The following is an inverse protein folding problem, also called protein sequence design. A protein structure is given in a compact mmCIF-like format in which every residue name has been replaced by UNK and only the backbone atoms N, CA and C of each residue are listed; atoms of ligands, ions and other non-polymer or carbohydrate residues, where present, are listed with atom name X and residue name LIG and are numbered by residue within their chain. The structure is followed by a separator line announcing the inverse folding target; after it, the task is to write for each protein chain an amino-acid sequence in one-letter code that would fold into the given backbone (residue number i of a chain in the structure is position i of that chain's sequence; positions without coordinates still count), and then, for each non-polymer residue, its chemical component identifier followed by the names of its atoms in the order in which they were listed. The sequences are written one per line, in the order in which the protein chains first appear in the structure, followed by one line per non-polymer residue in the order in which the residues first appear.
data_IF_486906675171
#
_entry.id   IF_486906675171
#
_cell.length_a   1.000
_cell.length_b   1.000
_cell.length_c   1.000
_cell.angle_alpha   90.00
_cell.angle_beta   90.00
_cell.angle_gamma   90.00
#
_symmetry.space_group_name_H-M   'P 1'
#
loop_
_entity.id
_entity.type
_entity.pdbx_description
1 polymer ?
#
# COMPACT_ATOMS: atom_id res chain seq x y z
N UNK A 1 -5.07 11.59 11.26
CA UNK A 1 -5.92 10.04 11.30
C UNK A 1 -7.74 9.86 12.30
N UNK A 2 -8.00 9.23 11.53
CA UNK A 2 -9.16 9.22 11.36
C UNK A 2 -9.51 8.15 12.82
N UNK A 3 -10.02 8.77 13.56
CA UNK A 3 -10.51 7.44 14.96
C UNK A 3 -11.76 7.49 14.94
N UNK A 4 -11.92 5.95 15.20
CA UNK A 4 -13.28 5.38 14.79
C UNK A 4 -13.85 4.74 16.16
N UNK A 5 -15.46 4.75 16.27
CA UNK A 5 -15.86 4.54 17.23
C UNK A 5 -17.12 3.61 17.23
N UNK A 6 -18.00 2.50 17.54
CA UNK A 6 -19.17 1.87 17.21
C UNK A 6 -20.03 2.67 17.88
N UNK A 7 -21.11 2.39 16.72
CA UNK A 7 -22.62 3.13 17.26
C UNK A 7 -23.12 2.25 18.24
N UNK A 8 -23.67 3.34 19.21
CA UNK A 8 -24.95 2.69 20.11
C UNK A 8 -25.64 2.74 19.64
N UNK A 9 -26.82 1.69 20.11
CA UNK A 9 -28.41 1.54 19.76
C UNK A 9 -29.07 2.44 19.61
N UNK A 10 -29.00 3.53 20.32
CA UNK A 10 -29.57 5.04 20.41
C UNK A 10 -28.91 5.75 18.44
N UNK A 11 -28.27 5.66 18.35
CA UNK A 11 -27.26 6.76 17.26
C UNK A 11 -27.70 5.68 15.94
N UNK A 12 -29.04 5.67 15.35
CA UNK A 12 -29.42 4.48 14.50
C UNK A 12 -30.14 5.69 13.65
N UNK A 13 -29.94 6.74 13.98
CA UNK A 13 -30.58 7.85 13.02
C UNK A 13 -30.35 9.28 13.26
N UNK A 14 -30.22 9.78 12.15
CA UNK A 14 -29.22 11.00 11.90
C UNK A 14 -27.98 11.17 11.44
N UNK A 15 -27.13 11.13 10.41
CA UNK A 15 -25.83 11.88 9.94
C UNK A 15 -26.47 12.82 8.95
N UNK A 16 -26.26 13.88 9.47
CA UNK A 16 -26.05 15.05 8.50
C UNK A 16 -24.63 15.89 8.47
N UNK A 17 -24.39 16.37 7.40
CA UNK A 17 -22.72 17.30 6.96
C UNK A 17 -22.44 18.07 8.03
N UNK A 18 -21.37 18.67 8.26
CA UNK A 18 -20.58 19.76 8.14
C UNK A 18 -19.20 19.66 7.71
N UNK A 19 -18.58 20.50 7.13
CA UNK A 19 -17.41 20.17 6.04
C UNK A 19 -16.96 21.72 6.33
N UNK A 20 -15.76 21.92 6.68
CA UNK A 20 -14.46 22.93 6.73
C UNK A 20 -13.62 22.28 5.60
N UNK A 21 -13.37 23.60 4.67
CA UNK A 21 -12.37 23.91 4.06
C UNK A 21 -11.47 24.51 4.59
N UNK A 22 -9.92 23.59 3.55
CA UNK A 22 -8.49 24.10 3.86
C UNK A 22 -7.76 24.44 2.53
N UNK A 23 -8.00 25.00 2.17
CA UNK A 23 -7.01 25.92 1.09
C UNK A 23 -5.40 26.21 1.30
N UNK A 24 -4.34 25.19 1.08
CA UNK A 24 -3.19 25.18 1.34
C UNK A 24 -2.46 24.58 -0.08
N UNK A 25 -3.27 23.66 -1.47
CA UNK A 25 -2.07 22.96 -1.88
C UNK A 25 -1.86 23.52 -3.39
N UNK A 26 -1.76 24.87 -3.57
CA UNK A 26 -1.60 25.23 -4.97
C UNK A 26 -0.25 25.19 -5.01
N UNK A 27 0.75 25.50 -3.89
CA UNK A 27 2.11 25.72 -3.68
C UNK A 27 2.61 24.31 -3.95
N UNK A 28 2.40 23.14 -3.34
CA UNK A 28 2.96 22.26 -3.43
C UNK A 28 3.07 21.70 -4.54
N UNK A 29 1.95 21.74 -5.48
CA UNK A 29 2.05 20.81 -6.67
C UNK A 29 3.25 21.47 -7.88
N UNK A 30 2.73 22.93 -7.56
CA UNK A 30 4.36 23.58 -8.84
C UNK A 30 5.58 23.08 -8.01
N UNK A 31 5.99 23.01 -6.41
CA UNK A 31 7.36 22.60 -6.54
C UNK A 31 7.79 21.16 -6.85
N UNK A 32 6.52 20.50 -6.55
CA UNK A 32 6.91 19.06 -7.11
C UNK A 32 6.88 18.64 -8.73
N UNK A 33 6.53 19.50 -9.37
CA UNK A 33 6.99 19.60 -11.11
C UNK A 33 8.08 20.24 -11.40
N UNK A 34 8.92 21.20 -10.54
CA UNK A 34 9.75 21.80 -10.36
C UNK A 34 11.43 20.79 -10.12
N UNK A 35 10.94 19.89 -9.02
CA UNK A 35 11.94 18.90 -8.61
C UNK A 35 12.29 17.45 -9.61
N UNK A 36 11.28 16.93 -10.34
CA UNK A 36 10.96 16.54 -11.20
C UNK A 36 12.21 16.43 -12.44
N UNK A 37 11.95 17.64 -12.59
CA UNK A 37 13.04 18.13 -13.82
C UNK A 37 14.96 18.02 -13.56
N UNK A 38 14.94 17.92 -12.52
CA UNK A 38 16.41 17.28 -12.25
C UNK A 38 16.93 16.32 -11.82
N UNK A 39 15.72 15.15 -11.82
CA UNK A 39 16.42 13.46 -11.66
C UNK A 39 15.99 13.18 -12.60
N UNK A 40 16.14 12.12 -13.28
CA UNK A 40 15.12 11.35 -14.33
C UNK A 40 14.43 9.91 -12.55
N UNK A 41 12.93 10.57 -12.78
CA UNK A 41 12.01 9.32 -11.47
C UNK A 41 12.66 8.09 -12.01
N UNK A 42 12.34 7.31 -11.40
CA UNK A 42 12.07 5.89 -11.62
C UNK A 42 10.72 5.61 -11.63
N UNK A 43 10.50 4.98 -12.45
CA UNK A 43 9.07 4.07 -12.84
C UNK A 43 9.06 3.18 -12.13
N UNK A 44 7.83 2.62 -11.45
CA UNK A 44 7.80 0.99 -11.02
C UNK A 44 5.92 0.62 -11.57
N UNK A 45 6.11 -0.40 -12.64
CA UNK A 45 5.00 -0.89 -13.32
C UNK A 45 4.39 -1.72 -12.16
N UNK A 46 3.53 -1.47 -11.50
CA UNK A 46 2.82 -2.27 -10.83
C UNK A 46 1.54 -3.16 -11.60
N UNK A 47 1.82 -4.75 -11.10
CA UNK A 47 0.70 -5.36 -11.28
C UNK A 47 -0.20 -5.45 -9.91
N UNK A 48 -1.45 -5.11 -9.59
CA UNK A 48 -2.50 -5.82 -8.52
C UNK A 48 -3.35 -6.68 -8.59
N UNK A 49 -2.85 -7.58 -7.86
CA UNK A 49 -3.88 -9.00 -7.84
C UNK A 49 -4.80 -8.63 -6.59
N UNK A 50 -5.55 -9.31 -6.81
CA UNK A 50 -6.66 -9.39 -5.62
C UNK A 50 -7.30 -10.42 -5.57
N UNK A 51 -7.27 -11.15 -4.26
CA UNK A 51 -8.16 -12.65 -4.03
C UNK A 51 -9.27 -12.70 -3.62
N UNK A 52 -10.09 -13.33 -3.97
CA UNK A 52 -11.12 -13.79 -3.74
C UNK A 52 -12.09 -13.03 -2.36
N UNK A 53 -11.17 -13.43 -1.23
CA UNK A 53 -11.99 -12.92 0.24
C UNK A 53 -11.68 -11.63 -0.17
N UNK A 54 -11.09 -10.92 -0.64
CA UNK A 54 -11.49 -9.25 -0.48
C UNK A 54 -12.41 -9.12 -1.84
N UNK A 55 -12.65 -9.84 -2.72
CA UNK A 55 -13.80 -9.16 -3.53
C UNK A 55 -14.93 -9.49 -3.00
N UNK A 56 -15.03 -11.13 -2.30
CA UNK A 56 -16.06 -10.97 -1.86
C UNK A 56 -16.89 -9.81 -0.37
N UNK A 57 -15.33 -9.44 0.40
CA UNK A 57 -16.11 -8.54 1.29
C UNK A 57 -16.38 -7.02 0.39
N UNK A 58 -16.29 -6.90 -0.62
CA UNK A 58 -16.97 -5.38 -1.59
C UNK A 58 -18.49 -6.26 -1.74
N UNK A 59 -19.30 -7.63 -1.56
CA UNK A 59 -20.23 -7.88 -2.55
C UNK A 59 -20.25 -8.33 -3.91
N UNK A 60 -18.96 -8.35 -4.37
CA UNK A 60 -18.64 -8.71 -5.66
C UNK A 60 -18.69 -7.72 -6.80
N UNK A 61 -18.71 -6.25 -5.99
CA UNK A 61 -18.58 -5.17 -6.36
C UNK A 61 -17.35 -4.90 -7.04
N UNK A 62 -16.86 -5.08 -8.29
CA UNK A 62 -15.71 -4.63 -8.45
C UNK A 62 -15.45 -3.35 -8.99
N UNK A 63 -16.46 -2.47 -9.55
CA UNK A 63 -16.09 -0.82 -9.35
C UNK A 63 -15.97 -0.18 -8.30
N UNK A 64 -16.27 -0.50 -6.81
CA UNK A 64 -16.19 -0.34 -5.82
C UNK A 64 -14.87 -0.54 -5.16
N UNK A 65 -14.04 -1.65 -5.23
CA UNK A 65 -12.88 -2.52 -4.95
C UNK A 65 -12.14 -1.57 -5.81
N UNK A 66 -12.27 -2.08 -6.85
CA UNK A 66 -11.31 -0.83 -8.11
C UNK A 66 -11.28 0.37 -7.50
N UNK A 67 -12.19 1.52 -6.99
CA UNK A 67 -11.80 2.52 -6.74
C UNK A 67 -11.18 2.40 -5.66
N UNK A 68 -11.31 1.71 -4.59
CA UNK A 68 -10.71 1.75 -3.07
C UNK A 68 -9.23 1.30 -3.36
N UNK A 69 -8.49 0.49 -4.27
CA UNK A 69 -7.48 0.10 -4.63
C UNK A 69 -6.67 1.38 -5.78
N UNK A 70 -7.54 2.05 -5.66
CA UNK A 70 -6.75 3.26 -6.97
C UNK A 70 -6.75 4.31 -5.88
N UNK A 71 -7.23 4.84 -4.85
CA UNK A 71 -7.18 5.14 -3.54
C UNK A 71 -6.11 5.35 -2.77
N UNK A 72 -6.14 3.70 -2.56
CA UNK A 72 -5.26 3.12 -1.85
C UNK A 72 -3.67 3.72 -2.16
N UNK A 73 -3.58 2.96 -3.87
CA UNK A 73 -2.48 3.22 -4.54
C UNK A 73 -2.16 4.77 -4.83
N UNK A 74 -2.91 5.68 -4.85
CA UNK A 74 -2.68 7.03 -4.92
C UNK A 74 -1.90 7.29 -3.44
N UNK A 75 -2.16 7.35 -2.03
CA UNK A 75 -2.17 7.39 -1.18
C UNK A 75 -0.66 6.95 -1.04
N UNK A 76 -0.34 5.28 -1.24
CA UNK A 76 0.84 4.84 -1.80
C UNK A 76 1.58 6.12 -2.44
N UNK A 77 1.60 6.66 -3.65
CA UNK A 77 2.27 7.30 -4.47
C UNK A 77 2.43 8.88 -3.98
N UNK A 78 1.37 9.28 -2.43
CA UNK A 78 1.55 10.38 -1.83
C UNK A 78 2.27 10.24 -0.78
N UNK A 79 2.98 8.77 -0.58
CA UNK A 79 4.01 8.82 0.62
C UNK A 79 5.47 8.82 -0.52
N UNK A 80 5.67 8.14 -1.31
CA UNK A 80 6.69 8.01 -1.97
C UNK A 80 6.87 9.58 -2.34
N UNK A 81 6.04 10.68 -2.41
CA UNK A 81 6.73 11.99 -3.00
C UNK A 81 6.70 12.93 -2.39
N UNK A 82 6.85 12.03 -0.78
CA UNK A 82 6.41 13.36 0.02
C UNK A 82 8.00 13.83 0.33
N UNK A 83 8.41 15.13 0.89
CA UNK A 83 9.62 15.88 0.72
C UNK A 83 10.54 15.02 0.99
N UNK A 84 10.58 13.92 2.15
CA UNK A 84 11.41 13.60 2.95
C UNK A 84 12.27 12.58 2.08
N UNK A 85 11.56 11.88 0.96
CA UNK A 85 12.52 11.47 -0.35
C UNK A 85 12.65 11.96 -0.78
N UNK A 86 14.41 11.45 -1.14
CA UNK A 86 15.18 12.10 -1.90
C UNK A 86 15.28 11.88 -3.98
N UNK A 87 14.93 10.61 -3.85
CA UNK A 87 14.93 9.94 -4.93
C UNK A 87 13.03 10.04 -5.46
N UNK A 88 12.98 10.49 -7.11
CA UNK A 88 11.72 10.80 -7.50
C UNK A 88 10.97 9.27 -7.80
N UNK A 89 9.87 8.67 -7.28
CA UNK A 89 10.06 7.49 -7.71
C UNK A 89 8.11 7.72 -8.38
N UNK A 90 7.89 7.01 -9.34
CA UNK A 90 6.45 7.21 -10.26
C UNK A 90 5.39 5.66 -9.95
N UNK A 91 4.71 5.38 -9.32
CA UNK A 91 4.15 3.89 -9.89
C UNK A 91 3.20 4.49 -10.66
N UNK A 92 2.90 3.38 -11.80
CA UNK A 92 1.91 3.24 -12.43
C UNK A 92 1.53 1.86 -12.33
N UNK A 93 0.69 1.79 -12.41
CA UNK A 93 -0.45 0.59 -12.36
C UNK A 93 -0.75 -0.11 -14.15
N UNK A 94 -0.30 -1.10 -13.93
CA UNK A 94 -0.07 -1.67 -15.42
C UNK A 94 -1.01 -2.61 -15.99
N UNK A 95 -1.76 -3.26 -14.61
CA UNK A 95 -2.30 -4.53 -14.21
C UNK A 95 -3.33 -4.56 -12.97
N UNK A 96 -4.54 -4.72 -13.46
CA UNK A 96 -5.27 -4.92 -11.60
C UNK A 96 -6.44 -6.52 -12.62
N UNK A 97 -6.04 -7.18 -11.54
CA UNK A 97 -6.57 -8.84 -11.88
C UNK A 97 -7.35 -8.90 -10.54
N UNK A 98 -8.85 -9.11 -10.37
CA UNK A 98 -9.23 -10.15 -9.52
C UNK A 98 -8.86 -11.74 -9.91
N UNK A 99 -8.59 -12.42 -8.51
CA UNK A 99 -8.00 -14.06 -8.95
C UNK A 99 -9.20 -14.56 -8.65
N UNK A 100 -9.57 -15.14 -9.05
CA UNK A 100 -10.38 -16.58 -9.34
C UNK A 100 -10.12 -17.97 -8.27
N UNK A 101 -11.67 -18.65 -7.56
CA UNK A 101 -11.62 -19.62 -6.68
C UNK A 101 -10.78 -20.63 -7.13
N UNK A 102 -10.24 -21.02 -8.42
CA UNK A 102 -9.61 -22.15 -8.98
C UNK A 102 -8.36 -22.29 -9.23
N UNK A 103 -7.68 -23.42 -9.36
CA UNK A 103 -6.14 -23.75 -8.95
C UNK A 103 -5.66 -22.71 -10.63
N UNK A 104 -6.11 -21.77 -10.50
CA UNK A 104 -5.61 -20.81 -11.37
C UNK A 104 -5.32 -19.22 -10.42
N UNK A 105 -5.17 -19.75 -9.33
CA UNK A 105 -5.04 -18.61 -8.00
C UNK A 105 -3.83 -19.72 -7.34
N UNK A 106 -3.03 -18.64 -7.06
CA UNK A 106 -2.28 -19.06 -6.00
C UNK A 106 -2.68 -19.18 -4.74
N UNK A 107 -2.73 -20.51 -4.12
CA UNK A 107 -2.99 -20.94 -2.41
C UNK A 107 -2.61 -20.14 -1.43
N UNK A 108 -3.63 -19.74 -1.04
CA UNK A 108 -3.85 -18.57 0.02
C UNK A 108 -3.08 -19.11 1.56
N UNK A 109 -2.67 -20.49 1.46
CA UNK A 109 -2.44 -20.46 3.14
C UNK A 109 -3.01 -20.39 3.92
N UNK A 110 -3.86 -19.99 3.90
CA UNK A 110 -5.59 -19.83 4.92
C UNK A 110 -4.82 -18.70 5.62
N UNK A 111 -3.88 -17.97 5.43
CA UNK A 111 -3.65 -16.46 5.58
C UNK A 111 -2.27 -16.57 6.28
N UNK A 112 -1.61 -17.64 6.04
CA UNK A 112 -0.22 -17.92 6.58
C UNK A 112 0.71 -17.02 5.66
N UNK A 113 1.06 -15.82 6.30
CA UNK A 113 1.96 -15.06 6.01
C UNK A 113 3.18 -15.66 5.00
N UNK A 114 4.07 -16.30 5.57
CA UNK A 114 5.25 -16.60 5.11
C UNK A 114 4.94 -17.52 3.62
N UNK A 115 4.11 -18.45 3.97
CA UNK A 115 3.37 -19.56 2.90
C UNK A 115 3.14 -18.77 1.52
N UNK A 116 1.68 -17.53 2.46
CA UNK A 116 1.09 -16.95 0.79
C UNK A 116 2.03 -16.23 0.39
N UNK A 117 2.62 -15.77 0.55
CA UNK A 117 3.76 -14.59 0.07
C UNK A 117 4.69 -15.57 -0.99
N UNK A 118 5.43 -16.89 -0.60
CA UNK A 118 5.87 -17.29 -1.30
C UNK A 118 5.23 -18.14 -2.50
N UNK A 119 4.34 -18.52 -2.38
CA UNK A 119 3.44 -19.26 -3.45
C UNK A 119 2.80 -17.83 -4.34
N UNK A 120 2.31 -16.86 -3.76
CA UNK A 120 1.97 -15.51 -4.62
C UNK A 120 3.27 -15.25 -5.31
N UNK A 121 4.68 -14.92 -4.59
CA UNK A 121 5.46 -14.56 -5.42
C UNK A 121 5.93 -15.66 -6.82
N UNK A 122 5.87 -16.40 -6.39
CA UNK A 122 6.16 -18.04 -7.41
C UNK A 122 4.74 -17.90 -8.76
N UNK A 123 4.25 -17.44 -8.16
CA UNK A 123 2.81 -17.59 -9.15
C UNK A 123 2.92 -16.68 -10.14
N UNK A 124 3.36 -15.42 -9.72
CA UNK A 124 3.21 -13.89 -10.30
C UNK A 124 4.45 -13.92 -11.21
N UNK A 125 5.46 -14.38 -11.00
CA UNK A 125 6.85 -14.58 -11.59
C UNK A 125 6.28 -15.46 -12.51
N UNK A 126 5.93 -16.76 -12.77
CA UNK A 126 5.42 -17.97 -14.09
C UNK A 126 4.58 -16.98 -14.99
N UNK A 127 3.18 -16.54 -14.30
CA UNK A 127 2.54 -15.52 -15.03
C UNK A 127 2.99 -14.66 -15.59
N UNK A 128 3.91 -13.48 -15.33
CA UNK A 128 5.02 -12.67 -16.03
C UNK A 128 5.62 -13.44 -16.92
N UNK A 129 6.16 -14.06 -16.92
CA UNK A 129 6.96 -14.70 -17.73
C UNK A 129 6.15 -14.83 -19.38
N UNK A 130 4.99 -15.58 -19.19
CA UNK A 130 3.92 -15.68 -20.20
C UNK A 130 3.10 -14.67 -20.92
N UNK A 131 3.39 -13.61 -20.34
CA UNK A 131 2.91 -12.17 -20.55
C UNK A 131 3.67 -11.49 -21.48
N UNK A 132 3.25 -10.61 -23.00
CA UNK A 132 4.44 -10.02 -23.62
C UNK A 132 5.12 -8.85 -23.12
N UNK A 133 6.12 -8.66 -23.59
CA UNK A 133 7.03 -7.71 -22.75
C UNK A 133 6.59 -6.43 -22.47
N UNK A 134 5.85 -5.21 -23.16
CA UNK A 134 5.05 -4.64 -22.84
C UNK A 134 3.89 -5.13 -22.25
N UNK A 135 3.54 -5.29 -21.58
CA UNK A 135 2.29 -5.76 -20.62
C UNK A 135 3.03 -6.18 -19.24
N UNK A 136 4.39 -6.63 -19.05
CA UNK A 136 5.26 -7.46 -17.86
C UNK A 136 4.70 -5.51 -17.16
N UNK A 137 5.39 -6.37 -15.51
CA UNK A 137 5.59 -5.73 -14.55
C UNK A 137 6.56 -5.38 -13.63
N UNK A 138 6.92 -4.63 -12.96
CA UNK A 138 8.42 -4.23 -12.11
C UNK A 138 8.19 -5.49 -10.70
N UNK A 139 6.97 -5.39 -10.24
CA UNK A 139 6.33 -5.30 -8.99
C UNK A 139 4.87 -5.91 -8.94
N UNK A 140 4.52 -6.90 -8.72
CA UNK A 140 3.41 -7.79 -7.94
C UNK A 140 2.99 -7.72 -6.64
N UNK A 141 1.71 -6.18 -6.53
CA UNK A 141 1.30 -6.77 -5.26
C UNK A 141 -0.29 -7.15 -5.02
N UNK A 142 -0.41 -8.48 -4.31
CA UNK A 142 -1.31 -9.08 -3.62
C UNK A 142 -2.30 -8.62 -2.40
N UNK A 143 -3.33 -8.13 -2.75
CA UNK A 143 -4.65 -7.65 -1.97
C UNK A 143 -5.55 -8.47 -1.25
N UNK A 144 -5.32 -9.43 0.18
CA UNK A 144 -6.01 -10.32 0.64
C UNK A 144 -7.40 -9.36 1.28
N UNK A 145 -8.41 -10.26 1.45
CA UNK A 145 -9.46 -10.48 2.31
C UNK A 145 -9.11 -11.30 3.73
N UNK A 146 -7.83 -11.66 3.41
CA UNK A 146 -7.90 -12.51 4.88
C UNK A 146 -7.41 -11.85 6.05
N UNK A 147 -7.79 -12.13 7.44
CA UNK A 147 -6.77 -11.54 8.32
C UNK A 147 -5.40 -12.24 8.13
N UNK A 148 -4.41 -11.87 7.95
CA UNK A 148 -3.21 -12.01 7.52
C UNK A 148 -2.22 -12.98 9.19
N UNK A 149 -1.57 -13.65 9.31
CA UNK A 149 -0.99 -14.03 10.17
C UNK A 149 0.00 -14.86 10.46
N UNK A 150 1.41 -14.74 11.40
CA UNK A 150 2.25 -15.49 11.55
C UNK A 150 2.30 -16.97 12.53
N UNK A 151 2.43 -18.25 12.04
CA UNK A 151 2.66 -19.18 12.69
C UNK A 151 3.95 -19.18 13.21
N UNK A 152 3.73 -19.17 14.98
CA UNK A 152 5.17 -18.97 16.08
C UNK A 152 5.50 -20.18 16.93
N UNK A 153 4.81 -21.10 15.85
CA UNK A 153 4.69 -22.52 16.62
C UNK A 153 4.04 -23.17 17.62
N UNK A 154 3.99 -24.20 17.86
CA UNK A 154 2.84 -24.58 19.20
C UNK A 154 1.72 -24.19 18.82
N UNK A 155 0.66 -24.02 17.64
CA UNK A 155 -0.45 -24.05 17.61
C UNK A 155 -0.76 -22.33 17.67
N UNK A 156 0.03 -21.57 17.80
CA UNK A 156 -0.14 -20.29 18.52
C UNK A 156 -0.22 -19.50 16.82
N UNK A 157 -1.27 -18.65 16.64
CA UNK A 157 -1.34 -17.29 15.77
C UNK A 157 -0.83 -16.72 16.01
N UNK A 158 0.23 -15.25 16.11
CA UNK A 158 0.26 -14.03 15.83
C UNK A 158 -0.55 -13.38 15.02
N UNK A 159 -1.57 -12.67 15.11
CA UNK A 159 -2.46 -11.64 14.26
C UNK A 159 -1.82 -10.14 14.09
N UNK A 160 -1.01 -10.02 14.91
CA UNK A 160 -0.79 -8.68 15.04
C UNK A 160 0.60 -8.30 13.70
N UNK A 161 -0.25 -8.34 12.13
CA UNK A 161 0.49 -8.25 11.23
C UNK A 161 0.66 -6.94 11.11
N UNK A 162 0.49 -6.15 11.63
CA UNK A 162 1.23 -4.50 11.98
C UNK A 162 2.71 -4.54 12.55
N UNK A 163 3.90 -5.43 12.15
CA UNK A 163 4.91 -4.41 13.07
C UNK A 163 5.94 -6.08 13.16
N UNK A 164 5.70 -6.94 12.43
CA UNK A 164 6.61 -8.50 12.78
C UNK A 164 6.46 -9.16 11.33
N UNK A 165 5.71 -9.27 10.02
CA UNK A 165 5.98 -10.70 9.24
C UNK A 165 6.96 -9.88 8.14
N UNK A 166 7.23 -11.01 7.23
CA UNK A 166 7.58 -10.93 6.37
C UNK A 166 7.21 -10.27 5.40
N UNK A 167 6.74 -9.23 4.33
CA UNK A 167 5.13 -9.64 3.90
C UNK A 167 5.88 -9.01 2.52
N UNK A 168 7.03 -8.96 2.09
CA UNK A 168 8.59 -9.01 0.98
C UNK A 168 10.04 -9.38 1.08
N UNK A 169 10.48 -9.15 0.10
CA UNK A 169 11.96 -9.78 -0.40
C UNK A 169 12.66 -8.69 0.06
N UNK A 170 13.80 -8.12 0.59
CA UNK A 170 14.69 -7.43 0.67
C UNK A 170 15.85 -6.97 -0.65
N UNK A 171 15.45 -6.04 -1.31
CA UNK A 171 16.31 -6.10 -2.85
C UNK A 171 15.45 -7.25 -3.54
N UNK A 172 14.48 -7.29 -3.33
CA UNK A 172 13.53 -8.39 -4.97
C UNK A 172 12.83 -7.00 -6.08
N UNK A 173 12.70 -5.89 -5.75
CA UNK A 173 12.92 -5.18 -6.87
C UNK A 173 13.18 -5.67 -8.07
N UNK A 174 12.89 -5.95 -9.48
CA UNK A 174 13.61 -5.93 -10.56
C UNK A 174 14.52 -7.76 -10.50
N UNK A 175 13.55 -8.18 -9.66
CA UNK A 175 13.93 -9.76 -9.86
C UNK A 175 12.28 -10.44 -9.59
N UNK A 176 12.14 -11.14 -10.63
CA UNK A 176 10.94 -11.56 -10.69
C UNK A 176 10.34 -12.45 -10.01
N UNK A 177 10.97 -13.54 -9.04
CA UNK A 177 10.42 -14.15 -8.31
C UNK A 177 10.93 -13.82 -6.90
N UNK A 178 11.00 -12.41 -6.45
CA UNK A 178 11.48 -11.74 -5.40
C UNK A 178 10.30 -10.36 -5.47
N UNK A 179 10.08 -9.49 -6.75
CA UNK A 179 9.34 -8.55 -6.73
C UNK A 179 8.00 -8.61 -6.69
N UNK A 180 7.13 -8.90 -5.02
CA UNK A 180 6.19 -9.37 -4.72
C UNK A 180 5.77 -8.95 -3.32
N UNK A 181 4.70 -7.91 -3.16
CA UNK A 181 4.38 -7.65 -1.83
C UNK A 181 2.51 -8.06 -1.81
N UNK A 182 2.37 -8.85 -0.03
CA UNK A 182 0.84 -9.50 0.21
C UNK A 182 0.74 -8.39 1.38
N UNK A 183 -0.57 -7.69 1.25
CA UNK A 183 -0.74 -7.10 1.97
C UNK A 183 -2.65 -7.00 2.30
N UNK A 184 -3.22 -7.11 3.27
CA UNK A 184 -4.45 -7.31 3.78
C UNK A 184 -4.98 -5.32 3.31
N UNK A 185 -5.99 -5.66 1.80
CA UNK A 185 -6.38 -4.69 1.40
C UNK A 185 -7.60 -4.31 2.17
N UNK A 186 -8.12 -3.99 3.33
CA UNK A 186 -9.22 -4.12 3.71
C UNK A 186 -9.91 -2.90 4.14
N UNK A 187 -9.05 -1.26 4.55
CA UNK A 187 -8.72 -0.27 5.00
C UNK A 187 -8.07 0.47 4.19
N UNK A 188 -7.89 2.16 4.30
CA UNK A 188 -6.61 2.56 4.01
C UNK A 188 -5.04 2.59 4.54
N UNK A 189 -5.34 1.92 5.73
CA UNK A 189 -4.17 1.00 6.54
C UNK A 189 -3.47 0.38 5.78
N UNK A 190 -3.44 -0.47 4.41
CA UNK A 190 -2.99 -1.05 3.30
C UNK A 190 -1.77 -0.05 2.91
N UNK A 191 -2.08 1.34 2.60
CA UNK A 191 -1.14 1.78 1.90
C UNK A 191 0.15 2.02 2.72
N UNK A 192 0.05 2.50 4.10
CA UNK A 192 1.44 2.03 5.00
C UNK A 192 2.12 1.07 4.50
N UNK A 193 1.53 -0.24 4.72
CA UNK A 193 2.04 -1.17 4.65
C UNK A 193 2.77 -1.51 3.07
N UNK A 194 1.78 -1.35 2.21
CA UNK A 194 2.04 -1.42 0.94
C UNK A 194 3.58 0.07 0.46
N UNK A 195 3.72 0.74 1.08
CA UNK A 195 4.68 1.82 1.16
C UNK A 195 6.20 1.11 1.68
N UNK A 196 5.78 0.61 2.53
CA UNK A 196 7.02 -0.04 3.82
C UNK A 196 7.40 -0.77 2.47
N UNK A 197 6.38 -2.10 2.98
CA UNK A 197 6.75 -3.54 2.10
C UNK A 197 7.83 -3.51 0.65
N UNK A 198 7.12 -1.67 -0.61
CA UNK A 198 7.31 -2.03 -1.63
C UNK A 198 9.29 -1.06 -1.02
N UNK A 199 9.62 -0.18 -0.32
CA UNK A 199 10.87 -0.03 0.22
C UNK A 199 11.49 -0.97 0.71
N UNK A 200 11.14 -2.01 1.17
CA UNK A 200 11.81 -3.51 1.30
C UNK A 200 12.16 -4.23 -0.11
N UNK A 201 11.80 -3.57 -0.83
CA UNK A 201 11.66 -4.36 -2.29
C UNK A 201 12.42 -3.70 -2.98
N UNK A 202 13.02 -2.37 -2.33
CA UNK A 202 13.56 -1.33 -2.91
C UNK A 202 15.10 -1.32 -2.22
N UNK A 203 15.54 -2.46 -1.38
CA UNK A 203 16.48 -2.93 -0.33
C UNK A 203 16.96 -1.67 0.44
N UNK A 204 15.48 -1.10 0.88
CA UNK A 204 15.28 -0.46 2.58
C UNK A 204 15.23 -1.36 3.62
N UNK A 205 16.46 -1.12 4.41
CA UNK A 205 15.99 -1.83 5.74
C UNK A 205 14.99 -1.17 6.76
N UNK A 206 14.69 -1.77 7.90
CA UNK A 206 14.27 -1.07 8.99
C UNK A 206 15.06 -0.06 9.61
N UNK A 207 14.38 1.07 9.87
CA UNK A 207 15.26 2.19 10.67
C UNK A 207 15.29 1.67 12.51
N UNK A 208 16.29 1.84 12.92
CA UNK A 208 16.96 1.47 14.08
C UNK A 208 17.63 -0.45 14.06
N UNK A 209 17.45 -0.59 12.64
CA UNK A 209 18.26 -1.91 12.43
C UNK A 209 19.86 -1.90 12.06
N UNK A 210 20.64 -1.73 12.94
CA UNK A 210 21.91 -1.54 12.34
C UNK A 210 22.01 -0.45 11.87
N UNK A 211 21.49 0.96 12.14
CA UNK A 211 21.33 2.31 11.75
C UNK A 211 21.11 2.75 12.65
N UNK A 212 21.64 4.62 12.55
CA UNK A 212 21.12 5.49 13.88
C UNK A 212 19.65 6.17 13.37
N UNK A 213 19.10 5.42 12.46
CA UNK A 213 17.53 6.50 12.60
C UNK A 213 16.62 6.11 13.65
N UNK A 214 15.51 7.06 13.63
CA UNK A 214 14.74 6.38 14.67
C UNK A 214 13.80 5.32 14.40
N UNK A 215 13.87 4.39 15.36
CA UNK A 215 12.75 2.90 14.73
C UNK A 215 11.40 3.51 15.06
N UNK A 216 11.10 4.64 15.43
CA UNK A 216 9.49 4.79 15.97
C UNK A 216 8.95 6.43 14.79
N UNK A 217 9.70 7.09 13.96
CA UNK A 217 9.09 8.25 13.12
C UNK A 217 8.58 7.98 12.19
N UNK A 218 9.48 6.49 11.45
CA UNK A 218 9.18 6.85 9.84
C UNK A 218 8.83 5.82 9.27
N UNK A 219 8.63 5.78 7.67
CA UNK A 219 7.47 4.69 7.49
C UNK A 219 8.41 3.51 7.23
N UNK A 220 9.63 3.28 7.36
CA UNK A 220 10.36 2.08 7.48
C UNK A 220 10.73 1.51 9.23
N UNK A 221 9.91 2.22 10.22
CA UNK A 221 9.89 1.79 11.44
C UNK A 221 9.29 0.44 11.45
N UNK A 222 9.73 -0.70 12.60
CA UNK A 222 9.42 -1.94 12.51
C UNK A 222 7.78 -2.04 12.73
N UNK A 223 7.47 -1.51 13.39
CA UNK A 223 5.99 -0.76 13.69
C UNK A 223 5.24 -0.20 12.37
N UNK A 224 4.51 -0.05 11.79
CA UNK A 224 4.47 0.32 10.39
C UNK A 224 2.57 0.76 11.15
N UNK A 225 2.09 2.20 10.93
CA UNK A 225 1.06 2.82 11.63
C UNK A 225 0.63 3.67 10.99
N UNK A 226 -0.65 4.66 11.54
CA UNK A 226 -1.01 6.20 10.68
C UNK A 226 0.09 7.22 11.58
N UNK A 227 0.22 7.97 10.59
CA UNK A 227 0.97 9.17 11.15
C UNK A 227 2.87 9.11 10.60
N UNK A 228 3.20 7.66 10.21
CA UNK A 228 4.50 7.54 9.94
C UNK A 228 4.62 7.90 8.25
N UNK A 229 4.62 8.75 7.71
CA UNK A 229 4.49 9.79 6.19
C UNK A 229 5.94 9.53 5.78
N UNK A 230 6.75 9.97 6.64
CA UNK A 230 8.47 10.35 6.53
C UNK A 230 9.00 8.80 6.00
N UNK A 231 10.28 9.63 5.43
CA UNK A 231 11.22 8.39 4.89
C UNK A 231 12.42 9.12 5.80
N UNK A 232 13.33 8.39 6.23
CA UNK A 232 14.65 8.52 7.10
C UNK A 232 15.60 8.87 6.24
N UNK A 233 17.00 9.69 6.60
CA UNK A 233 18.15 9.79 6.14
C UNK A 233 18.91 8.46 5.55
N UNK A 234 18.93 7.67 6.32
CA UNK A 234 18.84 5.83 6.67
C UNK A 234 17.86 5.40 5.43
N UNK A 235 16.35 5.34 5.18
CA UNK A 235 16.36 5.12 3.95
C UNK A 235 16.71 5.78 2.44
N UNK A 236 16.91 6.35 2.68
CA UNK A 236 17.62 7.48 1.90
C UNK A 236 18.87 7.08 1.01
N UNK A 237 19.37 7.28 1.80
CA UNK A 237 20.92 6.13 1.89
C UNK A 237 20.75 4.86 1.19
N UNK A 238 19.94 3.87 1.98
CA UNK A 238 19.57 2.69 1.47
C UNK A 238 19.02 2.29 0.00
N UNK A 239 18.03 2.99 -0.48
CA UNK A 239 17.66 3.61 -1.72
C UNK A 239 18.41 3.73 -2.61
N UNK A 240 19.66 5.20 -2.54
CA UNK A 240 20.51 5.25 -3.09
C UNK A 240 21.58 4.28 -3.75
N UNK A 241 22.24 3.45 -2.35
CA UNK A 241 22.53 2.10 -2.74
C UNK A 241 22.44 0.81 -3.53
N UNK A 242 21.01 1.25 -3.43
CA UNK A 242 20.05 0.01 -4.17
C UNK A 242 20.61 0.07 -5.91
N UNK A 243 20.54 1.59 -5.87
CA UNK A 243 20.02 2.23 -7.34
C UNK A 243 22.08 2.35 -8.01
N UNK A 244 22.78 2.92 -7.34
CA UNK A 244 24.23 3.09 -7.40
C UNK A 244 24.66 0.98 -7.99
N UNK A 245 24.16 0.15 -7.24
CA UNK A 245 24.51 -1.53 -7.46
C UNK A 245 23.90 -1.61 -8.46
N UNK A 246 23.22 -1.00 -9.32
CA UNK A 246 22.31 -1.53 -10.77
C UNK A 246 21.46 -2.16 -10.21
N UNK A 247 20.59 -2.34 -8.84
CA UNK A 247 19.60 -3.43 -8.79
C UNK A 247 18.36 -2.71 -9.13
N UNK A 248 18.04 -1.44 -9.12
CA UNK A 248 16.99 -0.80 -10.34
C UNK A 248 17.15 -0.94 -12.04
N UNK A 249 17.75 -1.27 -12.21
CA UNK A 249 17.70 -1.30 -13.86
C UNK A 249 16.42 -1.51 -14.42
N UNK A 250 15.07 -2.14 -13.97
CA UNK A 250 13.56 -2.11 -14.69
C UNK A 250 13.08 -1.22 -14.17
N UNK A 251 13.75 0.05 -13.90
CA UNK A 251 12.65 1.28 -12.94
C UNK A 251 12.81 2.17 -14.29
N UNK A 252 13.79 1.95 -15.24
CA UNK A 252 14.06 3.46 -15.97
C UNK A 252 13.54 3.34 -17.52
N UNK A 253 12.42 2.91 -17.28
CA UNK A 253 11.35 2.48 -18.19
C UNK A 253 10.40 3.81 -18.05
N UNK A 254 9.56 4.15 -19.11
CA UNK A 254 8.48 4.73 -18.74
C UNK A 254 7.57 3.97 -19.35
N UNK A 255 6.29 3.78 -18.38
CA UNK A 255 4.99 3.23 -18.67
C UNK A 255 4.09 4.66 -18.85
N UNK A 256 3.03 4.32 -19.68
CA UNK A 256 1.54 4.94 -19.61
C UNK A 256 0.78 4.51 -18.54
N UNK A 257 0.36 4.69 -17.58
CA UNK A 257 -0.71 4.09 -17.21
C UNK A 257 -1.70 3.57 -18.29
N UNK A 258 -2.93 2.52 -17.99
CA UNK A 258 -3.93 2.60 -18.64
C UNK A 258 -4.97 3.70 -18.21
N UNK A 259 -5.86 4.02 -19.28
CA UNK A 259 -6.69 4.94 -18.58
C UNK A 259 -7.73 4.73 -17.55
N UNK A 260 -8.12 3.85 -17.44
CA UNK A 260 -8.73 2.75 -16.61
C UNK A 260 -7.99 2.73 -14.86
N UNK A 261 -6.67 2.30 -15.11
CA UNK A 261 -6.05 2.14 -14.03
C UNK A 261 -5.30 3.66 -13.20
N UNK A 262 -5.30 4.58 -13.69
CA UNK A 262 -4.82 5.97 -13.86
C UNK A 262 -5.35 6.77 -12.64
N UNK A 263 -4.71 6.12 -11.64
CA UNK A 263 -5.37 7.05 -10.25
C UNK A 263 -5.23 8.94 -10.27
N UNK A 264 -3.96 9.00 -11.05
CA UNK A 264 -3.55 10.31 -11.50
C UNK A 264 -4.36 11.51 -12.16
N UNK A 265 -5.61 10.68 -12.32
CA UNK A 265 -6.60 11.30 -13.87
C UNK A 265 -7.77 11.80 -12.30
N UNK A 266 -7.70 11.15 -11.40
CA UNK A 266 -8.71 11.41 -9.96
C UNK A 266 -8.65 12.80 -9.62
N UNK A 267 -9.04 14.20 -10.17
CA UNK A 267 -9.11 15.51 -9.01
C UNK A 267 -9.14 15.56 -7.68
N UNK A 268 -9.85 14.41 -7.55
CA UNK A 268 -10.00 14.09 -5.65
C UNK A 268 -8.66 12.86 -5.10
N UNK A 269 -8.91 14.05 -3.75
CA UNK A 269 -7.99 13.29 -2.86
C UNK A 269 -8.46 11.99 -2.40
N UNK A 270 -7.67 11.06 -1.67
CA UNK A 270 -8.59 9.79 -1.61
C UNK A 270 -9.27 10.29 -0.07
N UNK A 271 -8.94 11.23 0.88
CA UNK A 271 -9.56 11.92 2.04
C UNK A 271 -11.15 12.22 1.00
N UNK A 272 -11.06 13.47 0.24
CA UNK A 272 -12.31 13.69 -0.53
C UNK A 272 -13.34 12.74 -1.31
N UNK A 273 -12.75 11.51 -1.28
CA UNK A 273 -13.60 10.27 -2.56
C UNK A 273 -14.13 9.75 -1.08
N UNK A 274 -13.64 9.41 0.08
CA UNK A 274 -14.04 8.45 1.43
C UNK A 274 -13.63 9.27 2.82
N UNK A 275 -15.09 9.88 3.14
CA UNK A 275 -15.02 10.68 4.25
C UNK A 275 -14.74 9.97 5.68
N UNK A 276 -14.58 10.51 6.40
CA UNK A 276 -14.30 10.04 7.92
C UNK A 276 -15.17 8.70 8.58
N UNK A 277 -16.47 8.80 8.43
CA UNK A 277 -16.64 7.22 8.58
C UNK A 277 -17.45 6.45 7.81
N UNK A 278 -16.76 6.52 6.78
CA UNK A 278 -16.43 5.41 5.19
C UNK A 278 -15.13 5.04 5.48
N UNK A 279 -14.12 5.70 5.64
CA UNK A 279 -12.67 4.93 6.40
C UNK A 279 -13.33 4.17 7.58
N UNK A 280 -13.87 4.41 8.51
CA UNK A 280 -14.35 3.65 9.62
C UNK A 280 -14.80 2.70 9.59
N UNK A 281 -16.00 2.33 8.35
CA UNK A 281 -16.88 1.29 7.79
C UNK A 281 -15.91 0.60 6.74
N UNK A 282 -14.92 0.95 6.33
CA UNK A 282 -14.09 0.16 5.85
C UNK A 282 -13.52 -0.98 7.10
N UNK A 283 -12.56 0.05 7.58
CA UNK A 283 -11.74 -0.74 8.08
C UNK A 283 -12.08 -1.44 9.50
N UNK A 284 -13.58 -1.44 10.31
CA UNK A 284 -13.53 -1.94 11.34
C UNK A 284 -15.06 -2.56 11.16
N UNK A 285 -15.66 -2.07 10.13
CA UNK A 285 -17.20 -2.41 9.74
C UNK A 285 -18.64 -1.41 9.72
N UNK A 286 -19.38 -1.60 9.35
CA UNK A 286 -20.67 -0.92 9.32
C UNK A 286 -21.00 -0.25 10.47
N UNK A 287 -20.92 -1.03 11.34
CA UNK A 287 -21.35 -0.19 12.84
C UNK A 287 -20.16 0.40 13.37
N UNK A 288 -19.64 0.83 12.56
CA UNK A 288 -18.29 2.46 13.07
C UNK A 288 -18.52 3.34 12.78
N UNK A 289 -18.44 4.60 13.06
CA UNK A 289 -18.64 6.07 12.55
C UNK A 289 -17.01 6.44 12.95
N UNK A 290 -16.86 7.92 12.33
CA UNK A 290 -15.58 8.70 12.76
C UNK A 290 -16.02 9.54 14.36
N UNK A 291 -15.08 9.47 14.88
CA UNK A 291 -15.16 10.11 16.35
C UNK A 291 -15.18 11.49 15.98
N UNK A 292 -16.10 12.70 16.44
CA UNK A 292 -16.40 14.28 15.94
C UNK A 292 -16.39 14.69 17.60
N UNK A 293 -15.57 14.48 18.68
CA UNK A 293 -15.59 15.12 19.73
C UNK A 293 -14.01 16.18 19.64
N UNK A 294 -14.12 17.35 20.43
CA UNK A 294 -12.92 18.08 20.63
C UNK A 294 -12.09 17.79 22.06
N UNK A 295 -12.94 16.93 22.92
CA UNK A 295 -12.18 15.87 24.06
C UNK A 295 -11.34 14.90 23.38
N UNK A 296 -9.99 14.65 24.23
CA UNK A 296 -9.34 13.22 23.74
C UNK A 296 -10.44 11.91 23.84
N UNK A 297 -10.11 10.87 23.40
CA UNK A 297 -11.08 9.89 23.28
C UNK A 297 -10.89 8.72 24.31
N UNK A 298 -9.59 9.33 25.04
CA UNK A 298 -8.82 8.56 26.17
C UNK A 298 -8.98 9.26 27.56
N UNK A 299 -9.99 10.17 27.57
CA UNK A 299 -10.17 10.83 28.93
C UNK A 299 -11.66 9.80 29.56
#
# INVERSE_FOLDING_TARGET
MVVCFALDEEDKRNANNEFIEASSIDFESRFIRERRAIQKAKTIETAIFVDKHLHQRFSNNLNELKRLVLAIMSEVQLIYNFRSMKTAIRIVIVKFEVLPLTSEAPNDAHGDIDKYLDNFCEWQARKMRHEARDKRWDHAIMLTGLDLYKDIGNGKKNKKVLGKPRLAWVNGMCKPQYSCTLNEGKSFEASFVIAHEMGHSLGILHDNRNNNCDGDKYIMSEKTGPGKIHWSSCSNAYLEAFLKKGHGMCLENVATPRPELDFTKSHRLPGEQYPPDLQCRLALGSQYKAYRSTKTPFD
#
